data_IF_797967763622
#
_entry.id   IF_797967763622
#
_cell.length_a   1.000
_cell.length_b   1.000
_cell.length_c   1.000
_cell.angle_alpha   90.00
_cell.angle_beta   90.00
_cell.angle_gamma   90.00
#
_symmetry.space_group_name_H-M   'P 1'
#
loop_
_entity.id
_entity.type
_entity.pdbx_description
1 polymer ?
#
# COMPACT_ATOMS: atom_id res chain seq x y z
N UNK A 1 1.33 15.68 -18.53
CA UNK A 1 1.57 14.67 -18.44
C UNK A 1 2.84 14.21 -17.32
N UNK A 2 2.37 12.87 -17.03
CA UNK A 2 3.48 12.27 -15.66
C UNK A 2 3.99 10.91 -15.65
N UNK A 3 5.30 10.74 -15.26
CA UNK A 3 5.67 9.01 -15.16
C UNK A 3 5.86 9.00 -13.71
N UNK A 4 5.22 7.81 -13.47
CA UNK A 4 5.35 7.49 -12.49
C UNK A 4 6.28 5.57 -11.98
N UNK A 5 6.71 5.50 -11.07
CA UNK A 5 7.60 4.47 -10.59
C UNK A 5 6.72 3.84 -9.41
N UNK A 6 6.85 2.32 -9.56
CA UNK A 6 6.09 1.35 -8.33
C UNK A 6 7.67 0.45 -8.08
N UNK A 7 8.25 1.13 -6.95
CA UNK A 7 9.05 0.30 -6.56
C UNK A 7 8.43 -0.78 -5.81
N UNK A 8 8.61 -2.05 -6.54
CA UNK A 8 7.69 -3.42 -5.41
C UNK A 8 9.44 -3.78 -4.86
N UNK A 9 9.24 -4.56 -4.09
CA UNK A 9 9.93 -5.96 -3.24
C UNK A 9 10.44 -6.35 -4.01
N UNK A 10 9.63 -6.97 -5.63
CA UNK A 10 9.95 -8.03 -6.61
C UNK A 10 10.08 -7.06 -7.84
N UNK A 11 9.33 -6.24 -8.33
CA UNK A 11 9.18 -5.90 -9.24
C UNK A 11 9.25 -4.73 -9.32
N UNK A 12 10.13 -4.07 -10.41
CA UNK A 12 10.11 -2.29 -10.36
C UNK A 12 9.44 -2.40 -12.14
N UNK A 13 8.05 -1.06 -11.75
CA UNK A 13 6.80 -0.48 -12.59
C UNK A 13 7.34 0.62 -12.95
N UNK A 14 7.69 1.14 -14.32
CA UNK A 14 7.96 2.39 -14.91
C UNK A 14 6.59 2.56 -15.81
N UNK A 15 5.66 3.58 -15.51
CA UNK A 15 4.49 4.16 -16.50
C UNK A 15 4.45 5.47 -16.76
N UNK A 16 3.55 5.62 -17.77
CA UNK A 16 3.23 7.10 -18.19
C UNK A 16 1.94 7.19 -17.84
N UNK A 17 1.68 8.33 -17.28
CA UNK A 17 0.46 8.29 -17.11
C UNK A 17 -0.48 9.59 -17.68
N UNK A 18 -1.71 9.18 -18.62
CA UNK A 18 -2.04 10.21 -19.09
C UNK A 18 -3.57 10.45 -18.80
N UNK A 19 -4.43 11.41 -18.21
CA UNK A 19 -5.75 11.71 -17.52
C UNK A 19 -6.25 10.54 -17.08
N UNK A 20 -5.55 10.03 -16.13
CA UNK A 20 -5.45 9.05 -14.60
C UNK A 20 -5.08 7.98 -15.45
N UNK A 21 -4.47 7.48 -16.14
CA UNK A 21 -4.55 6.09 -16.94
C UNK A 21 -3.21 5.80 -17.03
N UNK A 22 -3.20 4.48 -16.96
CA UNK A 22 -1.44 3.97 -17.60
C UNK A 22 -1.75 3.86 -18.93
N UNK A 23 -0.59 4.64 -19.78
CA UNK A 23 -1.04 4.79 -21.62
C UNK A 23 0.52 3.70 -22.00
N UNK A 24 1.56 3.98 -20.94
CA UNK A 24 2.54 3.48 -21.65
C UNK A 24 2.72 2.61 -20.07
N UNK A 25 3.53 1.11 -20.19
CA UNK A 25 4.48 0.22 -19.15
C UNK A 25 5.14 -0.69 -19.35
N UNK A 26 6.14 -0.17 -18.29
CA UNK A 26 7.70 -0.87 -18.55
C UNK A 26 7.91 -1.32 -17.18
N UNK A 27 7.97 -3.04 -16.91
CA UNK A 27 8.04 -3.91 -16.15
C UNK A 27 8.96 -4.74 -15.91
N UNK A 28 9.75 -5.05 -14.84
CA UNK A 28 11.12 -5.88 -14.85
C UNK A 28 11.03 -6.31 -13.29
N UNK A 29 11.72 -7.38 -13.24
CA UNK A 29 12.44 -7.74 -11.73
C UNK A 29 13.20 -6.73 -11.17
N UNK A 30 13.03 -6.03 -10.06
CA UNK A 30 14.17 -5.45 -9.32
C UNK A 30 15.25 -6.16 -8.88
N UNK A 31 16.15 -5.14 -9.11
CA UNK A 31 17.94 -5.83 -9.63
C UNK A 31 17.79 -5.12 -7.22
N UNK A 32 16.96 -6.44 -6.60
CA UNK A 32 17.17 -6.20 -5.32
C UNK A 32 18.36 -6.42 -4.29
N UNK A 33 19.23 -7.49 -5.24
CA UNK A 33 20.77 -8.01 -4.79
C UNK A 33 21.77 -6.98 -4.80
N UNK A 34 21.40 -5.54 -6.09
CA UNK A 34 22.57 -5.16 -7.00
C UNK A 34 23.15 -4.19 -5.76
N UNK A 35 23.95 -3.51 -6.37
CA UNK A 35 24.56 -2.43 -5.21
C UNK A 35 23.85 -1.10 -5.22
N UNK A 36 23.67 0.25 -5.08
CA UNK A 36 22.89 1.48 -5.09
C UNK A 36 23.28 1.89 -6.51
N UNK A 37 24.05 2.01 -6.85
CA UNK A 37 24.54 2.17 -8.27
C UNK A 37 23.28 1.44 -9.28
N UNK A 38 24.07 0.05 -9.38
CA UNK A 38 23.26 -1.13 -10.36
C UNK A 38 21.55 -0.98 -10.10
N UNK A 39 21.15 -0.71 -9.36
CA UNK A 39 19.42 -0.27 -8.89
C UNK A 39 18.83 1.01 -9.06
N UNK A 40 20.01 2.29 -9.59
CA UNK A 40 19.88 3.52 -10.03
C UNK A 40 19.80 3.26 -11.35
N UNK A 41 20.62 2.15 -12.29
CA UNK A 41 20.79 2.30 -13.05
C UNK A 41 19.53 1.45 -14.02
N UNK A 42 18.97 0.76 -13.46
CA UNK A 42 17.84 0.12 -13.51
C UNK A 42 16.58 1.21 -13.77
N UNK A 43 16.42 1.87 -12.75
CA UNK A 43 15.49 3.30 -12.77
C UNK A 43 15.97 4.26 -14.23
N UNK A 44 16.87 4.54 -13.89
CA UNK A 44 17.61 5.12 -15.72
C UNK A 44 17.41 4.95 -16.70
N UNK A 45 17.25 3.04 -16.81
CA UNK A 45 17.73 2.65 -18.34
C UNK A 45 16.19 2.72 -18.21
N UNK A 46 14.97 2.33 -17.37
CA UNK A 46 13.44 1.83 -17.74
C UNK A 46 12.73 3.44 -17.64
N UNK A 47 13.66 4.69 -17.33
CA UNK A 47 12.34 5.51 -17.32
C UNK A 47 12.70 6.26 -18.54
N UNK A 48 14.12 6.24 -19.62
CA UNK A 48 14.53 6.26 -20.68
C UNK A 48 13.50 5.50 -21.76
N UNK A 49 13.12 4.72 -21.46
CA UNK A 49 12.04 4.01 -22.73
C UNK A 49 10.91 4.57 -22.37
N UNK A 50 10.50 5.20 -21.29
CA UNK A 50 8.74 5.68 -21.41
C UNK A 50 9.01 7.17 -21.46
N UNK A 51 9.93 7.74 -20.77
CA UNK A 51 10.23 9.36 -20.70
C UNK A 51 9.88 9.98 -22.33
N UNK A 52 9.23 11.11 -22.29
CA UNK A 52 8.88 11.90 -23.57
C UNK A 52 8.78 13.52 -23.27
N UNK A 53 9.52 14.42 -24.39
CA UNK A 53 9.92 15.44 -23.90
C UNK A 53 7.61 15.99 -23.21
N UNK A 54 7.40 15.75 -23.19
CA UNK A 54 5.65 16.24 -22.48
C UNK A 54 5.57 15.59 -21.09
N UNK A 55 6.65 15.00 -20.64
CA UNK A 55 6.46 14.57 -18.96
C UNK A 55 6.93 15.97 -18.58
N UNK A 56 6.32 16.27 -17.50
CA UNK A 56 6.24 17.43 -17.01
C UNK A 56 6.47 16.94 -15.15
N UNK A 57 6.56 15.89 -14.89
CA UNK A 57 6.34 15.31 -13.11
C UNK A 57 7.25 13.73 -12.81
N UNK A 58 8.15 13.40 -12.25
CA UNK A 58 8.28 11.76 -11.99
C UNK A 58 7.72 11.60 -10.64
N UNK A 59 6.87 10.87 -10.52
CA UNK A 59 6.47 10.52 -9.01
C UNK A 59 6.91 9.30 -9.04
N UNK A 60 7.55 8.87 -7.90
CA UNK A 60 7.72 7.22 -6.87
C UNK A 60 7.37 6.74 -6.02
N UNK A 61 6.69 5.67 -5.78
CA UNK A 61 5.92 4.84 -4.80
C UNK A 61 7.02 4.06 -4.28
N UNK A 62 7.78 4.16 -3.06
CA UNK A 62 8.95 3.07 -2.76
C UNK A 62 8.11 2.56 -1.58
N UNK A 63 8.52 1.32 -1.01
CA UNK A 63 7.91 0.54 0.31
C UNK A 63 8.77 0.54 1.20
N UNK A 64 9.05 2.42 1.88
CA UNK A 64 9.85 2.40 3.00
C UNK A 64 9.72 4.05 3.64
N UNK A 65 10.26 3.90 4.58
CA UNK A 65 10.12 5.54 5.39
C UNK A 65 10.94 6.25 4.22
N UNK A 66 9.97 7.31 3.99
CA UNK A 66 10.47 8.57 2.28
C UNK A 66 10.28 10.35 3.78
N UNK A 67 11.77 10.63 3.56
CA UNK A 67 11.84 12.24 3.69
C UNK A 67 11.02 12.48 2.30
N UNK A 68 9.46 13.09 2.66
CA UNK A 68 8.71 13.61 1.24
C UNK A 68 9.24 14.83 0.57
N UNK A 69 9.56 15.93 1.44
CA UNK A 69 10.25 16.92 1.40
C UNK A 69 11.59 16.93 0.64
N UNK A 70 12.41 16.38 0.77
CA UNK A 70 13.72 16.27 0.22
C UNK A 70 13.52 14.97 -0.66
N UNK A 71 12.91 14.03 -0.85
CA UNK A 71 12.61 12.76 -1.25
C UNK A 71 14.02 11.40 -1.16
N UNK A 72 14.32 11.46 0.24
CA UNK A 72 15.24 10.83 1.08
C UNK A 72 14.37 9.07 0.84
N UNK A 73 14.84 8.17 0.63
CA UNK A 73 14.25 7.05 0.85
C UNK A 73 15.39 6.36 2.04
N UNK A 74 14.91 6.25 3.05
CA UNK A 74 15.57 5.25 3.97
C UNK A 74 15.02 3.84 3.69
N UNK A 75 16.54 2.45 4.51
CA UNK A 75 16.23 1.58 5.29
C UNK A 75 15.25 0.73 4.11
N UNK A 76 15.63 0.65 2.77
CA UNK A 76 14.57 -0.25 2.15
C UNK A 76 15.08 -1.78 2.43
N UNK A 77 14.46 -2.42 3.21
CA UNK A 77 14.49 -3.91 3.67
C UNK A 77 14.33 -4.76 2.51
N UNK A 78 13.37 -4.74 1.70
CA UNK A 78 13.81 -5.84 0.42
C UNK A 78 15.38 -4.91 -0.27
N UNK A 79 15.85 -4.00 -0.20
CA UNK A 79 17.22 -3.88 -0.99
C UNK A 79 18.02 -3.34 -0.20
N UNK A 80 18.79 -3.99 0.13
CA UNK A 80 20.02 -3.90 1.53
C UNK A 80 21.17 -2.84 1.45
N UNK A 81 21.41 -1.99 -0.38
CA UNK A 81 22.36 -1.25 -0.77
C UNK A 81 21.67 0.04 -0.32
N UNK A 82 20.29 0.00 -0.47
CA UNK A 82 19.40 1.56 -0.05
C UNK A 82 19.43 1.42 1.62
N UNK A 83 20.21 2.65 2.09
CA UNK A 83 20.17 3.03 3.23
C UNK A 83 19.75 4.37 3.76
N UNK A 84 20.26 5.17 2.52
CA UNK A 84 19.84 6.44 2.64
C UNK A 84 20.48 6.97 1.19
N UNK A 85 18.99 7.20 0.10
CA UNK A 85 19.28 7.98 -0.91
C UNK A 85 18.57 8.76 -1.29
N UNK A 86 19.48 9.66 -1.89
CA UNK A 86 18.45 11.18 -2.42
C UNK A 86 17.86 10.89 -3.36
N UNK A 87 16.93 9.67 -3.65
CA UNK A 87 16.65 8.93 -4.83
C UNK A 87 15.97 10.71 -5.83
N UNK A 88 15.28 11.50 -5.30
CA UNK A 88 15.03 13.00 -6.03
C UNK A 88 15.90 13.65 -6.80
N UNK A 89 16.73 13.74 -5.99
CA UNK A 89 18.26 14.93 -6.74
C UNK A 89 18.69 14.32 -7.56
N UNK A 90 18.71 12.92 -7.56
CA UNK A 90 19.50 12.09 -8.33
C UNK A 90 18.53 12.03 -9.99
N UNK A 91 16.93 11.53 -9.58
CA UNK A 91 15.92 11.80 -10.50
C UNK A 91 16.45 13.21 -11.68
N UNK A 92 16.14 14.12 -10.27
CA UNK A 92 16.05 15.67 -11.40
C UNK A 92 17.30 15.58 -11.89
N UNK A 93 18.14 15.16 -11.08
CA UNK A 93 20.06 15.44 -12.22
C UNK A 93 19.89 15.22 -13.07
N UNK A 94 19.45 13.69 -13.62
CA UNK A 94 19.49 12.88 -14.23
C UNK A 94 18.72 13.20 -16.16
N UNK A 95 17.55 13.81 -15.56
CA UNK A 95 16.52 13.81 -16.24
C UNK A 95 15.76 15.14 -16.55
N UNK A 96 15.88 16.05 -15.73
CA UNK A 96 15.90 17.21 -15.77
C UNK A 96 14.03 17.73 -15.39
N UNK A 97 13.41 17.02 -14.94
CA UNK A 97 12.24 16.77 -14.55
C UNK A 97 11.97 16.59 -12.94
N UNK A 98 10.84 17.60 -12.37
CA UNK A 98 10.98 17.61 -11.05
C UNK A 98 9.93 16.50 -10.40
N UNK A 99 10.58 15.91 -9.32
CA UNK A 99 10.31 14.24 -9.03
C UNK A 99 9.93 15.01 -7.36
N UNK A 100 8.87 13.55 -7.23
CA UNK A 100 8.42 13.82 -6.02
C UNK A 100 8.78 12.22 -5.55
N UNK A 101 8.61 11.45 -4.37
CA UNK A 101 9.11 10.42 -3.69
C UNK A 101 8.26 10.38 -2.31
N UNK A 102 7.46 9.08 -2.73
CA UNK A 102 6.17 9.33 -1.48
C UNK A 102 6.17 7.41 -1.01
N UNK A 103 5.88 7.10 0.28
CA UNK A 103 5.79 5.81 0.30
C UNK A 103 4.96 5.15 -0.47
N UNK A 104 4.82 3.70 -0.77
CA UNK A 104 3.71 3.00 -1.41
C UNK A 104 2.54 3.09 -1.00
N UNK A 105 1.98 3.09 0.16
CA UNK A 105 0.99 3.02 0.90
C UNK A 105 0.41 4.57 0.83
N UNK A 106 0.80 5.28 0.88
CA UNK A 106 0.37 7.23 0.60
C UNK A 106 0.23 6.89 -1.09
N UNK A 107 1.35 6.63 -1.66
CA UNK A 107 0.52 6.37 -3.35
C UNK A 107 -0.67 5.91 -3.00
N UNK A 108 -0.83 4.94 -2.82
CA UNK A 108 -2.49 3.78 -2.86
C UNK A 108 -3.58 4.74 -2.42
N UNK A 109 -3.31 5.31 -1.15
CA UNK A 109 -4.74 5.82 -0.75
C UNK A 109 -4.86 7.06 -1.70
N UNK A 110 -4.00 7.69 -1.77
CA UNK A 110 -3.73 9.00 -2.97
C UNK A 110 -4.76 8.70 -4.27
N UNK A 111 -4.30 7.47 -4.94
CA UNK A 111 -4.90 6.69 -6.06
C UNK A 111 -6.72 6.69 -5.96
N UNK A 112 -6.27 6.06 -4.38
CA UNK A 112 -8.15 5.64 -4.48
C UNK A 112 -8.93 7.42 -3.83
N UNK A 113 -7.86 8.29 -2.83
CA UNK A 113 -8.60 9.18 -2.89
C UNK A 113 -9.60 10.07 -4.18
N UNK A 114 -8.23 9.93 -5.54
CA UNK A 114 -8.31 10.71 -6.31
C UNK A 114 -9.48 10.38 -7.83
N UNK A 115 -9.06 8.23 -7.89
CA UNK A 115 -9.68 8.22 -8.82
C UNK A 115 -10.90 6.55 -8.22
N UNK A 116 -10.48 6.20 -7.22
CA UNK A 116 -10.92 5.07 -6.28
C UNK A 116 -12.22 5.30 -5.52
N UNK A 117 -12.51 4.32 -4.39
CA UNK A 117 -13.40 4.43 -3.59
C UNK A 117 -13.43 5.41 -3.13
N UNK A 118 -12.44 6.25 -2.46
CA UNK A 118 -11.97 7.22 -1.68
C UNK A 118 -12.37 8.81 -2.65
N UNK A 119 -13.28 8.62 -3.73
CA UNK A 119 -13.49 9.57 -4.31
C UNK A 119 -14.68 10.12 -3.70
N UNK A 120 -14.54 12.20 -3.71
CA UNK A 120 -15.48 12.76 -3.25
C UNK A 120 -15.26 12.90 -1.70
N UNK A 121 -14.59 11.73 -0.73
CA UNK A 121 -14.23 12.03 0.95
C UNK A 121 -13.21 12.58 1.05
N UNK A 122 -13.43 13.78 2.28
CA UNK A 122 -12.71 14.13 2.74
C UNK A 122 -11.75 13.34 3.74
N UNK A 123 -11.98 12.70 4.19
CA UNK A 123 -11.42 11.74 5.14
C UNK A 123 -11.25 10.00 4.78
N UNK A 124 -10.26 9.63 4.40
CA UNK A 124 -10.26 8.17 4.06
C UNK A 124 -8.66 7.52 4.40
N UNK A 125 -9.52 6.36 4.99
CA UNK A 125 -8.32 5.17 5.65
C UNK A 125 -7.74 4.22 4.47
N UNK A 126 -6.79 4.18 3.68
CA UNK A 126 -6.24 3.23 2.92
C UNK A 126 -5.50 2.20 3.65
N UNK A 127 -5.86 0.59 3.73
CA UNK A 127 -5.22 -0.35 4.31
C UNK A 127 -4.18 -1.57 2.43
N UNK A 128 -3.60 -1.92 2.60
CA UNK A 128 -2.76 -2.87 1.87
C UNK A 128 -2.18 -4.18 3.00
N UNK A 129 -3.19 -5.24 1.99
CA UNK A 129 -2.80 -6.57 2.55
C UNK A 129 -1.84 -7.33 1.71
N UNK A 130 -0.99 -7.73 2.18
CA UNK A 130 -0.03 -8.33 1.13
C UNK A 130 1.16 -9.29 2.35
N UNK A 131 2.42 -9.07 1.87
CA UNK A 131 3.68 -9.46 2.84
C UNK A 131 3.55 -8.62 4.34
N UNK A 132 2.63 -7.78 3.96
CA UNK A 132 2.96 -6.79 5.18
C UNK A 132 1.22 -6.52 5.40
N UNK A 133 0.95 -5.09 6.22
CA UNK A 133 0.04 -4.13 6.31
C UNK A 133 0.39 -2.62 6.19
N UNK A 134 -0.08 -2.28 5.30
CA UNK A 134 0.53 -0.60 5.43
C UNK A 134 -1.03 0.14 5.56
N UNK A 135 -0.89 1.34 5.79
CA UNK A 135 -1.87 1.93 6.17
C UNK A 135 -1.35 4.01 5.81
N UNK A 136 -2.40 4.28 4.80
CA UNK A 136 -2.17 5.71 4.17
C UNK A 136 -3.49 6.26 4.77
N UNK A 137 -3.09 7.74 5.04
CA UNK A 137 -4.34 8.45 6.01
C UNK A 137 -4.16 9.73 5.04
N UNK A 138 -5.61 10.04 4.34
CA UNK A 138 -5.97 11.22 3.89
C UNK A 138 -6.93 12.01 4.57
N UNK A 139 -6.61 12.96 5.36
CA UNK A 139 -7.26 14.43 5.55
C UNK A 139 -7.53 15.51 5.46
N UNK A 140 -8.73 16.12 5.27
CA UNK A 140 -9.31 17.48 4.31
C UNK A 140 -8.69 17.30 3.25
N UNK A 141 -8.87 16.20 2.61
CA UNK A 141 -8.43 16.30 1.47
C UNK A 141 -6.72 16.13 0.72
N UNK A 142 -5.89 15.94 1.82
CA UNK A 142 -4.60 15.90 1.81
C UNK A 142 -4.20 14.22 2.08
N UNK A 143 -2.87 13.68 1.76
CA UNK A 143 -2.23 12.98 2.49
C UNK A 143 -1.67 13.26 3.53
N UNK A 144 -1.89 12.70 4.29
CA UNK A 144 -1.11 13.10 6.11
C UNK A 144 -0.12 12.04 6.26
N UNK A 145 1.04 12.90 5.88
CA UNK A 145 2.15 11.66 6.52
C UNK A 145 2.98 12.40 7.45
N UNK A 146 2.23 12.90 8.64
CA UNK A 146 2.78 13.07 9.53
C UNK A 146 4.14 14.18 10.00
N UNK A 147 4.71 14.22 10.57
CA UNK A 147 5.42 15.19 10.78
C UNK A 147 7.29 14.50 10.87
N UNK A 148 7.45 12.71 10.89
CA UNK A 148 8.55 12.36 10.70
C UNK A 148 7.88 10.96 9.38
N UNK A 149 7.17 11.47 8.36
CA UNK A 149 6.81 10.27 7.53
C UNK A 149 6.04 9.15 8.26
N UNK A 150 5.96 8.56 9.60
CA UNK A 150 5.59 7.57 10.05
C UNK A 150 3.89 7.46 10.30
N UNK A 151 3.31 8.91 9.83
CA UNK A 151 1.84 8.52 9.99
C UNK A 151 1.48 7.22 9.12
N UNK A 152 0.35 6.60 9.98
CA UNK A 152 -0.15 5.05 9.28
C UNK A 152 0.49 3.95 9.63
N UNK A 153 1.93 4.00 10.32
CA UNK A 153 2.49 2.83 11.08
C UNK A 153 1.27 2.22 12.01
N UNK A 154 0.13 2.24 11.69
CA UNK A 154 -0.86 1.42 12.72
C UNK A 154 -1.00 -0.16 12.72
N UNK A 155 0.07 -0.78 11.93
CA UNK A 155 -0.30 -2.15 12.07
C UNK A 155 1.28 -2.26 12.99
N UNK A 156 1.91 -1.97 13.79
CA UNK A 156 3.10 -1.65 14.33
C UNK A 156 2.97 -1.88 15.55
N UNK A 157 1.42 -1.35 15.58
CA UNK A 157 1.38 -1.66 17.20
C UNK A 157 0.97 -2.63 18.04
N UNK A 158 1.07 -2.99 19.41
CA UNK A 158 1.03 -3.95 20.10
C UNK A 158 -0.21 -4.98 19.79
N UNK A 159 -0.27 -6.10 19.95
CA UNK A 159 -1.59 -6.73 19.95
C UNK A 159 -1.18 -8.28 20.00
N UNK A 160 -1.72 -8.84 20.98
CA UNK A 160 -1.69 -10.14 21.12
C UNK A 160 -0.12 -10.63 22.04
N UNK A 161 0.68 -11.67 21.22
CA UNK A 161 1.56 -11.74 21.49
C UNK A 161 3.08 -11.27 20.47
N UNK A 162 2.32 -9.90 19.24
CA UNK A 162 3.14 -9.71 18.56
C UNK A 162 2.44 -8.26 18.16
N UNK A 163 2.22 -7.74 16.93
CA UNK A 163 1.69 -6.94 16.17
C UNK A 163 0.88 -6.46 15.23
N UNK A 164 0.01 -5.85 14.79
CA UNK A 164 -1.28 -6.20 13.65
C UNK A 164 -0.91 -6.98 12.25
N UNK A 165 0.80 -6.31 12.23
CA UNK A 165 0.82 -6.85 10.96
C UNK A 165 1.09 -8.45 10.81
N UNK A 166 1.80 -9.00 12.03
CA UNK A 166 1.58 -10.81 11.79
C UNK A 166 0.31 -11.37 12.27
N UNK A 167 -0.73 -10.50 12.19
CA UNK A 167 -2.16 -11.10 12.63
C UNK A 167 -3.23 -10.66 11.37
N UNK A 168 -2.71 -10.00 10.62
CA UNK A 168 -3.81 -9.36 9.64
C UNK A 168 -2.94 -9.33 7.84
N UNK A 169 -1.46 -10.11 7.77
CA UNK A 169 -0.70 -10.12 6.64
C UNK A 169 -0.62 -11.77 6.26
N UNK A 170 0.00 -11.68 5.41
CA UNK A 170 0.61 -12.95 4.99
C UNK A 170 1.72 -14.12 5.60
N UNK A 171 1.45 -12.93 6.97
CA UNK A 171 2.37 -13.50 8.17
C UNK A 171 1.78 -14.41 9.14
N UNK A 172 0.28 -14.35 9.21
CA UNK A 172 -0.69 -14.92 10.01
C UNK A 172 -0.74 -16.50 9.51
N UNK A 173 -0.37 -16.39 7.82
CA UNK A 173 -0.55 -17.62 7.08
C UNK A 173 0.59 -18.87 7.27
N UNK A 174 2.08 -17.82 7.64
CA UNK A 174 2.85 -18.10 7.81
C UNK A 174 3.39 -18.90 9.36
N UNK A 175 2.03 -18.65 10.08
CA UNK A 175 2.60 -19.21 11.87
C UNK A 175 2.10 -20.16 11.52
N UNK A 176 1.16 -21.00 10.57
CA UNK A 176 0.46 -22.05 10.20
C UNK A 176 1.22 -22.67 9.12
N UNK A 177 2.80 -22.57 8.89
CA UNK A 177 3.14 -23.21 7.36
C UNK A 177 2.88 -23.51 6.72
N UNK A 178 1.78 -22.18 5.89
CA UNK A 178 0.95 -22.37 4.63
C UNK A 178 0.92 -20.73 4.60
N UNK A 179 0.55 -21.13 3.20
CA UNK A 179 0.43 -19.78 2.16
C UNK A 179 -1.09 -18.94 2.34
N UNK A 180 -1.26 -17.98 1.99
CA UNK A 180 -2.63 -17.72 1.70
C UNK A 180 -3.25 -17.74 0.57
N UNK A 181 -2.44 -18.43 -0.70
CA UNK A 181 -2.72 -19.24 -1.97
C UNK A 181 -3.16 -20.52 -1.67
N UNK A 182 -2.66 -21.14 -0.67
CA UNK A 182 -3.07 -22.76 -0.34
C UNK A 182 -4.11 -22.69 0.65
N UNK A 183 -3.94 -22.09 1.40
CA UNK A 183 -5.45 -22.01 1.96
C UNK A 183 -6.44 -21.46 1.47
N UNK A 184 -6.51 -20.76 0.37
CA UNK A 184 -7.43 -20.20 -0.68
C UNK A 184 -7.97 -21.57 -1.65
N UNK A 185 -7.32 -22.02 -2.27
CA UNK A 185 -7.84 -23.73 -2.75
C UNK A 185 -8.05 -24.16 -2.24
N UNK A 186 -7.90 -24.78 -0.85
CA UNK A 186 -8.55 -25.94 -0.10
C UNK A 186 -9.57 -25.03 0.67
N UNK A 187 -9.77 -23.99 0.79
CA UNK A 187 -11.16 -23.54 0.57
C UNK A 187 -12.16 -23.62 0.04
N UNK A 188 -12.04 -23.26 -1.06
CA UNK A 188 -12.65 -23.66 -2.27
C UNK A 188 -12.80 -25.25 -2.41
N UNK A 189 -12.24 -26.36 -1.77
CA UNK A 189 -12.66 -27.47 -1.75
C UNK A 189 -13.73 -27.44 -0.39
N UNK A 190 -14.11 -27.14 0.16
CA UNK A 190 -14.92 -27.20 1.31
C UNK A 190 -13.80 -27.52 2.97
N UNK A 191 -12.43 -27.15 2.64
CA UNK A 191 -11.71 -27.77 3.84
C UNK A 191 -11.98 -26.38 5.13
N UNK A 192 -13.00 -27.07 6.01
CA UNK A 192 -12.84 -26.82 7.18
C UNK A 192 -12.02 -25.90 7.69
N UNK A 193 -10.52 -26.50 7.99
CA UNK A 193 -9.42 -25.53 8.91
C UNK A 193 -9.36 -24.58 7.53
N UNK A 194 -8.93 -24.89 6.38
CA UNK A 194 -8.54 -23.46 5.92
C UNK A 194 -9.75 -22.31 6.00
N UNK A 195 -10.89 -22.97 5.82
CA UNK A 195 -12.38 -21.71 5.90
C UNK A 195 -11.73 -20.90 7.62
N UNK A 196 -11.63 -21.72 8.70
CA UNK A 196 -11.71 -21.02 10.11
C UNK A 196 -10.47 -20.37 10.23
N UNK A 197 -8.88 -20.38 9.20
CA UNK A 197 -7.95 -19.54 9.02
C UNK A 197 -8.30 -18.69 8.01
N UNK A 198 -8.91 -18.83 7.17
CA UNK A 198 -9.63 -17.28 6.66
C UNK A 198 -10.67 -16.61 7.55
N UNK A 199 -11.17 -16.95 8.80
CA UNK A 199 -12.19 -16.11 9.10
C UNK A 199 -11.12 -15.87 10.22
N UNK A 200 -10.45 -16.81 10.62
CA UNK A 200 -9.36 -15.81 12.12
C UNK A 200 -8.71 -14.64 11.54
N UNK A 201 -8.35 -14.35 10.01
CA UNK A 201 -7.76 -13.35 9.73
C UNK A 201 -8.65 -12.00 9.43
N UNK A 202 -9.96 -12.65 9.64
CA UNK A 202 -11.11 -11.61 9.26
C UNK A 202 -11.20 -11.03 10.71
N UNK A 203 -11.19 -11.99 11.79
CA UNK A 203 -11.24 -11.71 12.98
C UNK A 203 -10.32 -10.89 13.27
N UNK A 204 -8.91 -10.38 12.95
CA UNK A 204 -7.94 -9.56 13.66
C UNK A 204 -7.65 -8.40 12.84
N UNK A 205 -8.59 -8.53 11.37
CA UNK A 205 -8.92 -7.37 10.31
C UNK A 205 -9.62 -6.57 10.96
N UNK A 206 -11.09 -7.04 11.71
CA UNK A 206 -11.97 -6.29 12.31
C UNK A 206 -11.35 -5.37 13.46
N UNK A 207 -10.25 -6.10 14.51
CA UNK A 207 -9.85 -5.51 15.72
C UNK A 207 -8.63 -4.29 14.84
N UNK A 208 -8.48 -4.59 13.69
CA UNK A 208 -7.53 -3.29 13.39
C UNK A 208 -8.33 -2.44 12.61
N UNK A 209 -9.49 -2.54 12.28
CA UNK A 209 -10.55 -1.60 12.04
C UNK A 209 -10.99 -0.96 13.03
N UNK A 210 -11.35 -1.31 14.26
CA UNK A 210 -11.42 -0.42 15.47
C UNK A 210 -10.65 0.35 15.92
N UNK A 211 -9.30 -0.35 15.56
CA UNK A 211 -8.10 0.69 15.81
C UNK A 211 -8.29 2.03 14.98
N UNK A 212 -8.32 1.91 13.81
CA UNK A 212 -8.62 2.81 12.83
C UNK A 212 -9.60 3.61 12.85
N UNK A 213 -10.95 3.26 13.16
CA UNK A 213 -12.30 4.04 13.72
C UNK A 213 -11.71 5.05 15.20
N UNK A 214 -11.38 4.35 16.06
CA UNK A 214 -11.08 5.37 17.43
C UNK A 214 -10.04 5.90 16.92
N UNK A 215 -8.88 5.70 16.30
CA UNK A 215 -7.83 6.99 15.27
C UNK A 215 -8.28 8.18 14.83
N UNK A 216 -8.75 7.82 13.69
CA UNK A 216 -8.74 8.61 12.49
C UNK A 216 -10.44 8.99 12.29
N UNK A 217 -11.62 8.45 12.88
CA UNK A 217 -12.84 8.18 12.27
C UNK A 217 -13.00 8.75 10.82
N UNK A 218 -12.22 7.79 9.91
CA UNK A 218 -12.49 8.34 8.54
C UNK A 218 -13.99 7.96 8.30
N UNK A 219 -14.07 8.65 6.79
CA UNK A 219 -15.71 8.47 6.13
C UNK A 219 -15.71 7.09 5.17
N UNK A 220 -14.67 6.75 4.76
CA UNK A 220 -14.23 5.86 4.41
C UNK A 220 -12.92 4.98 4.64
N UNK A 221 -12.93 3.49 4.95
CA UNK A 221 -12.19 2.62 4.90
C UNK A 221 -12.21 1.63 3.31
N UNK A 222 -11.09 1.46 2.92
CA UNK A 222 -10.38 1.24 1.68
C UNK A 222 -9.39 -0.08 1.65
N UNK A 223 -9.70 -1.12 2.06
CA UNK A 223 -8.71 -1.92 1.57
C UNK A 223 -8.07 -2.77 0.44
N UNK A 224 -7.30 -2.63 0.52
CA UNK A 224 -6.23 -3.38 -0.83
C UNK A 224 -5.42 -4.26 -0.70
N UNK A 225 -4.40 -4.39 -1.76
CA UNK A 225 -3.60 -5.66 -1.70
C UNK A 225 -4.12 -6.99 -2.20
N UNK A 226 -3.21 -7.39 -2.17
CA UNK A 226 -3.28 -9.06 -2.89
C UNK A 226 -4.24 -9.83 -1.87
N UNK A 227 -4.46 -9.61 -0.89
CA UNK A 227 -4.88 -10.47 0.45
C UNK A 227 -6.42 -9.89 0.15
N UNK A 228 -6.65 -8.78 -0.44
CA UNK A 228 -7.86 -8.41 -0.16
C UNK A 228 -8.85 -9.24 -1.68
N UNK A 229 -7.81 -9.58 -2.43
CA UNK A 229 -8.91 -9.96 -3.99
C UNK A 229 -9.42 -11.68 -2.83
N UNK A 230 -9.35 -11.81 -2.11
CA UNK A 230 -9.63 -12.90 -1.15
C UNK A 230 -10.74 -12.56 -0.32
N UNK A 231 -11.51 -11.30 -0.53
CA UNK A 231 -12.72 -10.50 0.77
C UNK A 231 -13.54 -11.40 0.99
N UNK A 232 -14.03 -12.04 0.04
CA UNK A 232 -15.18 -12.52 0.23
C UNK A 232 -14.93 -14.01 1.49
N UNK A 233 -13.78 -14.36 1.19
CA UNK A 233 -13.37 -15.54 2.41
C UNK A 233 -13.25 -14.95 3.63
N UNK A 234 -13.27 -13.77 3.62
CA UNK A 234 -13.08 -13.21 5.63
C UNK A 234 -13.76 -11.93 5.96
N UNK A 235 -14.38 -11.48 4.75
CA UNK A 235 -15.11 -10.06 5.20
C UNK A 235 -16.40 -10.17 5.84
N UNK A 236 -17.08 -11.49 6.08
CA UNK A 236 -18.07 -11.32 7.19
C UNK A 236 -17.49 -11.67 8.44
N UNK A 237 -16.47 -12.45 8.98
CA UNK A 237 -15.84 -12.31 10.23
C UNK A 237 -15.06 -10.95 10.49
N UNK A 238 -14.87 -10.69 9.42
CA UNK A 238 -13.98 -9.10 9.77
C UNK A 238 -15.19 -8.19 10.19
N UNK A 239 -16.36 -8.02 9.82
CA UNK A 239 -17.51 -7.13 10.15
C UNK A 239 -18.59 -7.91 11.64
N UNK A 240 -18.08 -8.66 11.51
CA UNK A 240 -18.66 -9.66 12.91
C UNK A 240 -17.35 -9.26 14.28
N UNK A 241 -16.42 -8.78 13.91
CA UNK A 241 -15.33 -8.76 14.72
C UNK A 241 -14.94 -7.42 15.17
N UNK A 242 -15.28 -6.41 14.15
CA UNK A 242 -15.65 -4.64 13.89
C UNK A 242 -16.88 -4.47 15.05
N UNK A 243 -17.94 -5.53 15.09
CA UNK A 243 -19.05 -4.54 15.76
C UNK A 243 -18.95 -5.47 16.83
N UNK A 244 -18.02 -6.34 17.19
CA UNK A 244 -17.97 -6.96 18.71
C UNK A 244 -17.49 -5.68 19.93
N UNK A 245 -17.79 -5.76 20.59
CA UNK A 245 -17.53 -4.52 21.71
C UNK A 245 -17.12 -3.03 21.52
N UNK A 246 -17.66 -2.74 20.12
CA UNK A 246 -17.36 -1.51 19.14
C UNK A 246 -17.83 -0.68 20.23
N UNK A 247 -17.02 0.90 20.66
CA UNK A 247 -17.76 1.40 22.17
C UNK A 247 -19.33 2.38 21.41
N UNK A 248 -19.18 2.69 19.99
CA UNK A 248 -19.62 3.79 19.16
C UNK A 248 -20.39 3.15 18.28
N UNK A 249 -21.15 1.99 18.45
CA UNK A 249 -22.04 1.53 17.05
C UNK A 249 -22.57 2.42 15.75
N UNK A 250 -22.78 3.52 16.19
CA UNK A 250 -23.44 4.42 14.97
C UNK A 250 -22.35 4.75 14.21
N UNK A 251 -20.80 4.87 14.30
CA UNK A 251 -20.15 4.82 13.46
C UNK A 251 -19.47 4.09 12.74
N UNK A 252 -20.42 2.81 13.12
CA UNK A 252 -20.03 1.25 12.16
C UNK A 252 -20.96 1.53 10.89
N UNK A 253 -22.15 2.52 11.09
CA UNK A 253 -23.33 2.37 10.31
C UNK A 253 -22.94 3.76 9.43
N UNK A 254 -22.20 4.72 9.61
CA UNK A 254 -21.86 5.85 8.84
C UNK A 254 -20.41 5.74 8.08
N UNK A 255 -19.27 4.71 8.54
CA UNK A 255 -18.32 4.54 8.06
C UNK A 255 -18.19 3.51 6.39
N UNK A 256 -17.64 4.38 5.15
CA UNK A 256 -17.55 3.17 4.66
C UNK A 256 -16.98 1.94 4.32
N UNK A 257 -16.86 1.03 4.23
CA UNK A 257 -16.18 -0.23 4.17
C UNK A 257 -15.94 -0.41 2.64
N UNK A 258 -14.45 -0.53 1.95
CA UNK A 258 -14.65 -1.23 0.38
C UNK A 258 -13.20 -1.31 0.07
N UNK A 259 -13.67 -2.45 -1.05
CA UNK A 259 -12.41 -2.79 -1.32
C UNK A 259 -11.76 -2.36 -2.43
N UNK A 260 -10.78 -2.41 -2.50
CA UNK A 260 -10.31 -2.09 -3.79
C UNK A 260 -9.87 -2.02 -4.90
N UNK A 261 -11.19 -2.03 -6.13
CA UNK A 261 -11.00 -2.02 -7.70
C UNK A 261 -10.34 -1.69 -8.76
N UNK A 262 -9.41 -0.51 -8.18
CA UNK A 262 -8.96 0.18 -8.60
C UNK A 262 -7.33 -0.56 -9.12
N UNK A 263 -7.18 -0.39 -10.64
CA UNK A 263 -5.62 -1.13 -11.05
C UNK A 263 -4.72 -0.24 -11.18
N UNK A 264 -3.33 -0.81 -10.52
CA UNK A 264 -1.91 0.49 -10.79
C UNK A 264 -2.14 1.43 -9.88
N UNK A 265 -2.65 1.33 -8.63
CA UNK A 265 -2.54 2.57 -7.37
C UNK A 265 -1.18 3.19 -7.71
N UNK A 266 -0.66 2.20 -6.66
CA UNK A 266 0.88 3.00 -6.91
C UNK A 266 1.47 3.84 -7.72
N UNK A 267 1.40 3.22 -9.05
CA UNK A 267 1.65 4.18 -10.36
C UNK A 267 0.68 5.53 -10.39
N UNK A 268 -0.63 5.27 -9.95
CA UNK A 268 -1.94 6.30 -10.32
C UNK A 268 -1.50 7.41 -9.12
N UNK A 269 -1.04 7.55 -8.14
CA UNK A 269 -1.08 8.28 -6.91
C UNK A 269 0.42 8.19 -6.65
N UNK A 270 1.25 7.86 -7.54
CA UNK A 270 2.95 8.32 -7.23
C UNK A 270 2.87 10.09 -7.99
#
# INVERSE_FOLDING_TARGET
>A
MRLSIDMGGTNLRVGRIENGKVVKLVQEPCNAKGTEEEVLEQFYRMIGEVITPEVERIGVAVPSVVDYEQGIVYDVMNIPSWKEVHLKEKLETRFGVKTTVDNDVNCFVNAEYQFGAGKGYNHVVGITLGTGVGAGIVTNGQVYRGANTGAGEICCLPYRDGNYEEYTSSQLFNKWNTTGKDEAEKADQGDETAIARWNELGYHLGKLLQVILYTYDPEVIIIGGGIAQSSFRFEKAMMESLRENFQYPHEIERVKIAFSELKDCNLLGA
#
